data_IF_647369994227
#
_entry.id   IF_647369994227
#
_cell.length_a   1.000
_cell.length_b   1.000
_cell.length_c   1.000
_cell.angle_alpha   90.00
_cell.angle_beta   90.00
_cell.angle_gamma   90.00
#
_symmetry.space_group_name_H-M   'P 1'
#
loop_
_entity.id
_entity.type
_entity.pdbx_description
1 polymer ?
#
# COMPACT_ATOMS: atom_id res chain seq x y z
N UNK A 1 -2.58 -3.77 14.53
CA UNK A 1 -1.84 -3.51 13.36
C UNK A 1 -2.96 -2.30 13.04
N UNK A 2 -3.10 -1.11 13.58
CA UNK A 2 -3.36 0.01 13.01
C UNK A 2 -1.68 1.02 13.03
N UNK A 3 -2.12 2.00 11.85
CA UNK A 3 -0.79 2.54 11.38
C UNK A 3 0.18 1.88 10.21
N UNK A 4 0.20 0.46 10.17
CA UNK A 4 0.99 -0.49 9.47
C UNK A 4 0.40 -0.43 8.17
N UNK A 5 -0.97 -0.07 7.51
CA UNK A 5 -1.79 -0.60 6.46
C UNK A 5 -1.75 0.49 5.54
N UNK A 6 -1.56 0.79 4.30
CA UNK A 6 -1.95 1.92 3.52
C UNK A 6 -2.64 1.03 2.06
N UNK A 7 -3.37 1.78 1.52
CA UNK A 7 -4.27 1.64 0.58
C UNK A 7 -4.10 2.10 -0.72
N UNK A 8 -3.65 1.44 -1.44
CA UNK A 8 -2.83 1.48 -3.19
C UNK A 8 -3.93 1.81 -4.13
N UNK A 9 -4.24 2.27 -4.90
CA UNK A 9 -4.88 2.19 -6.21
C UNK A 9 -4.06 3.03 -7.75
N UNK A 10 -4.70 2.81 -8.60
CA UNK A 10 -3.60 3.58 -10.32
C UNK A 10 -3.15 2.35 -10.73
N UNK A 11 -3.24 1.12 -10.73
CA UNK A 11 -2.32 -0.05 -11.50
C UNK A 11 -3.47 -0.41 -12.04
N UNK A 12 -3.60 -1.12 -13.10
CA UNK A 12 -4.43 -1.46 -14.31
C UNK A 12 -5.16 -2.49 -14.23
N UNK A 13 -6.19 -2.70 -14.24
CA UNK A 13 -7.27 -3.56 -13.97
C UNK A 13 -7.22 -5.00 -14.89
N UNK A 14 -6.45 -4.85 -16.24
CA UNK A 14 -5.75 -6.07 -16.80
C UNK A 14 -4.56 -6.75 -16.40
N UNK A 15 -3.93 -6.32 -15.15
CA UNK A 15 -2.99 -6.75 -14.81
C UNK A 15 -3.47 -8.21 -13.72
N UNK A 16 -2.84 -8.90 -13.72
CA UNK A 16 -3.56 -10.78 -12.95
C UNK A 16 -3.22 -10.15 -11.56
N UNK A 17 -4.12 -10.43 -10.57
CA UNK A 17 -4.03 -10.06 -8.91
C UNK A 17 -2.25 -10.38 -8.79
N UNK A 18 -1.85 -11.79 -8.67
CA UNK A 18 -0.47 -12.30 -8.17
C UNK A 18 0.89 -10.88 -8.80
N UNK A 19 0.55 -10.56 -10.09
CA UNK A 19 1.73 -9.69 -10.65
C UNK A 19 1.22 -8.47 -10.13
N UNK A 20 0.19 -7.92 -9.93
CA UNK A 20 -0.35 -6.58 -9.25
C UNK A 20 0.68 -6.66 -7.78
N UNK A 21 0.27 -7.62 -7.17
CA UNK A 21 1.00 -7.99 -6.11
C UNK A 21 2.44 -7.80 -6.13
N UNK A 22 3.38 -8.33 -6.92
CA UNK A 22 4.69 -8.82 -7.08
C UNK A 22 5.25 -7.15 -7.11
N UNK A 23 4.33 -6.93 -8.18
CA UNK A 23 5.39 -5.61 -8.83
C UNK A 23 4.93 -4.05 -7.86
N UNK A 24 3.58 -4.44 -7.15
CA UNK A 24 3.54 -3.31 -5.92
C UNK A 24 4.99 -3.95 -4.79
N UNK A 25 4.72 -4.81 -4.22
CA UNK A 25 5.85 -5.56 -3.39
C UNK A 25 7.16 -5.26 -3.83
N UNK A 26 7.85 -5.61 -4.76
CA UNK A 26 9.10 -4.39 -5.69
C UNK A 26 8.93 -3.18 -5.66
N UNK A 27 8.00 -2.68 -5.56
CA UNK A 27 7.82 -1.35 -5.70
C UNK A 27 7.80 -0.33 -4.56
N UNK A 28 7.18 -1.22 -3.26
CA UNK A 28 7.53 -0.49 -2.08
C UNK A 28 8.23 -1.57 -1.01
N UNK A 29 9.19 -2.17 -1.48
CA UNK A 29 10.20 -2.78 -0.58
C UNK A 29 11.70 -2.04 -0.55
N UNK A 30 11.30 -1.00 -1.66
CA UNK A 30 12.62 0.13 -2.24
C UNK A 30 12.57 1.16 -1.01
N UNK A 31 14.10 1.58 -0.63
CA UNK A 31 13.69 2.86 0.50
C UNK A 31 13.73 3.89 0.03
N UNK A 32 14.14 3.76 -1.06
CA UNK A 32 14.18 5.25 -2.31
C UNK A 32 12.83 5.97 -2.52
N UNK A 33 11.95 4.68 -2.52
CA UNK A 33 10.49 5.05 -2.49
C UNK A 33 9.55 5.68 -1.32
N UNK A 34 10.46 5.41 -0.36
CA UNK A 34 9.71 5.73 1.20
C UNK A 34 9.48 4.20 1.67
N UNK A 35 9.92 3.15 1.06
CA UNK A 35 9.53 1.74 0.76
C UNK A 35 10.62 1.64 2.25
N UNK A 36 9.74 0.17 2.72
CA UNK A 36 10.41 -0.88 3.55
C UNK A 36 10.22 -2.38 3.63
N UNK A 37 9.98 -2.97 4.94
CA UNK A 37 9.74 -4.41 4.42
C UNK A 37 8.54 -4.58 4.90
N UNK A 38 7.79 -5.72 4.04
CA UNK A 38 6.41 -5.69 3.96
C UNK A 38 6.19 -7.05 4.57
N UNK A 39 5.25 -6.89 5.21
CA UNK A 39 4.65 -8.04 6.04
C UNK A 39 3.38 -8.78 5.10
N UNK A 40 2.95 -8.06 4.44
CA UNK A 40 1.38 -8.78 3.64
C UNK A 40 1.24 -7.63 2.82
N UNK A 41 0.87 -8.43 1.00
CA UNK A 41 -0.41 -7.43 0.01
C UNK A 41 -0.85 -7.97 -0.32
N UNK A 42 -1.99 -8.02 -0.37
CA UNK A 42 -3.39 -7.83 -0.49
C UNK A 42 -3.95 -7.38 -1.87
N UNK A 43 -4.30 -7.93 -2.93
CA UNK A 43 -4.86 -7.30 -4.08
C UNK A 43 -6.61 -7.57 -3.93
N UNK A 44 -7.44 -6.42 -3.76
CA UNK A 44 -8.52 -6.70 -3.76
C UNK A 44 -9.46 -6.45 -5.07
N UNK A 45 -10.66 -7.38 -5.57
CA UNK A 45 -11.39 -6.99 -6.62
C UNK A 45 -12.07 -5.74 -6.64
N UNK A 46 -11.79 -4.95 -7.94
CA UNK A 46 -12.66 -3.89 -7.83
C UNK A 46 -12.16 -3.02 -8.89
N UNK A 47 -13.33 -2.51 -9.45
CA UNK A 47 -13.20 -1.09 -10.58
C UNK A 47 -13.21 0.27 -9.90
N UNK A 48 -12.03 0.77 -10.09
CA UNK A 48 -10.68 0.49 -10.42
C UNK A 48 -10.45 -0.56 -8.77
N UNK A 49 -8.97 -1.23 -9.39
CA UNK A 49 -8.82 -2.28 -8.77
C UNK A 49 -8.05 -2.01 -7.03
N UNK A 50 -7.61 -2.52 -5.83
CA UNK A 50 -6.86 -1.94 -5.37
C UNK A 50 -6.30 -2.67 -4.57
N UNK A 51 -5.12 -2.36 -3.35
CA UNK A 51 -4.24 -3.28 -2.93
C UNK A 51 -3.82 -2.65 -1.87
N UNK A 52 -3.99 -3.51 -0.40
CA UNK A 52 -4.09 -3.48 0.98
C UNK A 52 -2.23 -3.48 0.57
N UNK A 53 -1.51 -2.48 1.74
CA UNK A 53 0.25 -2.99 1.34
C UNK A 53 0.43 -2.88 3.34
N UNK A 54 0.59 -4.00 4.36
CA UNK A 54 0.68 -4.07 5.21
C UNK A 54 2.53 -4.12 5.64
N UNK A 55 3.14 -3.15 6.03
CA UNK A 55 4.10 -2.81 6.61
C UNK A 55 4.58 -3.77 7.74
N UNK A 56 6.04 -4.20 7.73
CA UNK A 56 6.21 -4.63 9.31
C UNK A 56 6.44 -3.49 10.19
N UNK A 57 7.08 -2.14 9.80
CA UNK A 57 7.15 -1.03 10.71
C UNK A 57 6.28 -0.28 9.90
N UNK A 58 5.30 0.53 11.25
CA UNK A 58 4.50 1.73 10.80
C UNK A 58 5.17 2.81 10.69
N UNK A 59 6.44 3.33 10.53
CA UNK A 59 7.02 4.42 9.97
C UNK A 59 7.49 4.71 8.81
N UNK A 60 7.08 2.77 7.72
CA UNK A 60 7.20 3.06 6.70
C UNK A 60 5.94 3.51 5.90
N UNK A 61 4.86 3.50 6.52
CA UNK A 61 3.55 3.59 6.16
C UNK A 61 3.44 5.05 6.17
N UNK A 62 3.81 5.85 6.76
CA UNK A 62 3.74 6.97 7.51
C UNK A 62 5.10 7.50 6.40
N UNK A 63 6.03 7.36 6.27
CA UNK A 63 7.19 7.76 5.02
C UNK A 63 6.13 7.95 3.68
N UNK A 64 5.73 6.76 3.11
CA UNK A 64 4.99 6.41 1.86
C UNK A 64 4.22 7.26 1.27
N UNK A 65 3.11 7.95 2.91
CA UNK A 65 2.56 8.99 2.41
C UNK A 65 2.85 10.56 2.65
N UNK A 66 4.07 10.44 2.91
CA UNK A 66 4.44 11.94 2.58
C UNK A 66 4.92 11.46 1.16
N UNK A 67 5.42 10.62 0.60
CA UNK A 67 6.13 10.44 -1.00
C UNK A 67 4.92 10.49 -1.72
N UNK A 68 4.54 11.61 -2.52
CA UNK A 68 3.34 12.39 -3.52
C UNK A 68 3.06 11.57 -4.52
N UNK A 69 4.58 11.36 -5.14
CA UNK A 69 4.83 10.62 -6.53
C UNK A 69 5.20 8.90 -6.80
N UNK A 70 4.16 8.24 -6.14
CA UNK A 70 4.41 6.60 -6.78
C UNK A 70 3.99 6.70 -7.83
N UNK A 71 4.85 5.65 -8.74
CA UNK A 71 4.79 5.67 -9.97
C UNK A 71 5.71 4.40 -10.43
N UNK A 72 4.20 3.20 -10.10
CA UNK A 72 4.34 1.91 -10.86
C UNK A 72 4.84 1.90 -12.14
N UNK A 73 6.12 1.66 -12.57
CA UNK A 73 6.10 1.06 -13.90
C UNK A 73 5.74 -0.77 -14.51
N UNK A 74 5.47 -0.59 -15.18
CA UNK A 74 5.07 -2.05 -16.11
C UNK A 74 4.98 -1.93 -17.50
N UNK A 75 5.95 -2.37 -17.79
CA UNK A 75 6.48 -2.55 -19.13
C UNK A 75 6.89 -1.31 -19.73
N UNK A 76 6.71 -0.69 -20.45
CA UNK A 76 6.78 0.64 -20.92
C UNK A 76 5.93 2.06 -20.53
N UNK A 77 4.61 1.09 -19.72
CA UNK A 77 3.64 2.31 -19.53
C UNK A 77 3.70 3.04 -17.75
N UNK A 78 3.80 3.88 -17.54
CA UNK A 78 3.91 4.78 -16.03
C UNK A 78 2.30 4.62 -15.59
N UNK A 79 2.37 4.25 -14.27
CA UNK A 79 1.09 3.84 -13.94
C UNK A 79 0.95 5.39 -12.44
N UNK A 80 0.69 6.31 -12.51
CA UNK A 80 0.45 6.82 -11.08
C UNK A 80 -0.14 6.19 -9.83
N UNK A 81 0.54 5.79 -8.79
CA UNK A 81 -0.25 5.19 -7.65
C UNK A 81 -0.66 5.86 -7.02
N UNK A 82 -2.01 6.11 -6.75
CA UNK A 82 -2.29 6.85 -5.07
C UNK A 82 -2.34 5.79 -3.92
N UNK A 83 -1.63 6.49 -2.99
CA UNK A 83 -1.53 5.77 -1.69
C UNK A 83 -2.28 6.74 -0.60
N UNK A 84 -3.57 6.17 -0.67
CA UNK A 84 -3.61 6.48 1.52
C UNK A 84 -3.79 5.61 2.45
N UNK A 85 -4.12 6.40 3.93
CA UNK A 85 -3.66 5.50 5.03
C UNK A 85 -5.15 4.41 4.87
N UNK A 86 -4.53 2.86 5.24
CA UNK A 86 -6.10 2.18 5.39
C UNK A 86 -5.95 2.14 7.48
N UNK A 87 -6.71 3.03 7.06
CA UNK A 87 -7.35 3.04 8.77
C UNK A 87 -8.41 1.77 8.91
N UNK A 88 -7.27 0.81 9.53
CA UNK A 88 -8.49 -0.21 9.91
C UNK A 88 -8.90 0.52 11.51
N UNK A 89 -10.49 0.88 11.34
CA UNK A 89 -10.63 1.45 12.47
C UNK A 89 -10.31 1.69 13.72
N UNK A 90 -9.67 2.40 14.42
CA UNK A 90 -9.22 2.74 16.12
C UNK A 90 -11.02 1.73 16.69
N UNK A 91 -10.73 0.73 16.88
CA UNK A 91 -11.98 0.14 17.87
C UNK A 91 -11.43 1.21 18.94
N UNK A 92 -12.57 1.98 19.48
CA UNK A 92 -12.36 2.72 20.54
C UNK A 92 -12.39 2.12 21.86
N UNK A 93 -12.16 1.01 21.80
CA UNK A 93 -12.41 0.18 23.09
C UNK A 93 -10.86 -0.04 24.04
N UNK A 94 -10.03 0.38 23.50
CA UNK A 94 -8.81 0.85 24.46
C UNK A 94 -8.54 2.18 25.25
N UNK A 95 -9.71 2.71 25.33
CA UNK A 95 -9.61 3.96 26.07
C UNK A 95 -10.04 3.24 27.83
N UNK A 96 -9.30 2.88 28.28
CA UNK A 96 -8.89 2.72 29.71
C UNK A 96 -10.15 2.51 30.80
N UNK A 97 -10.52 1.37 30.99
CA UNK A 97 -11.11 1.19 32.17
C UNK A 97 -9.76 1.85 32.98
N UNK A 98 -10.37 3.26 33.96
CA UNK A 98 -9.97 4.09 35.22
C UNK A 98 -10.55 4.26 35.85
#
# INVERSE_FOLDING_TARGET
MAGRTVRVQGFPAELPPDRAADKLTIHFLRSRNGGGDIAEVRVLPGSPPCALITFEAPEVAQRILKVKNHVLAIGRTRYPLEVTLHAAELSPDEVLRG
#
